data_IF_843670465328
#
_entry.id   IF_843670465328
#
_cell.length_a   1.000
_cell.length_b   1.000
_cell.length_c   1.000
_cell.angle_alpha   90.00
_cell.angle_beta   90.00
_cell.angle_gamma   90.00
#
_symmetry.space_group_name_H-M   'P 1'
#
loop_
_entity.id
_entity.type
_entity.pdbx_description
1 polymer ?
#
# COMPACT_ATOMS: atom_id res chain seq x y z
N UNK A 1 8.74 9.05 8.59
CA UNK A 1 9.17 7.48 8.68
C UNK A 1 9.80 7.17 6.72
N UNK A 2 8.26 7.80 6.04
CA UNK A 2 8.82 7.40 4.71
C UNK A 2 9.98 7.66 3.78
N UNK A 3 10.23 9.06 4.29
CA UNK A 3 11.46 9.65 3.42
C UNK A 3 12.88 9.07 4.37
N UNK A 4 12.93 8.37 5.45
CA UNK A 4 14.17 7.38 5.65
C UNK A 4 14.24 6.39 5.12
N UNK A 5 13.06 5.55 4.91
CA UNK A 5 13.24 4.26 4.00
C UNK A 5 13.86 4.66 2.50
N UNK A 6 12.84 5.71 1.32
CA UNK A 6 13.49 6.11 0.81
C UNK A 6 15.35 6.17 0.63
N UNK A 7 15.61 7.27 1.28
CA UNK A 7 16.88 7.18 1.39
C UNK A 7 17.89 5.90 1.68
N UNK A 8 17.13 5.07 2.33
CA UNK A 8 17.63 3.84 2.85
C UNK A 8 17.98 2.89 1.29
N UNK A 9 16.62 2.65 0.72
CA UNK A 9 16.64 1.47 -0.36
C UNK A 9 17.00 2.30 -1.55
N UNK A 10 16.99 3.88 -1.39
CA UNK A 10 17.90 4.24 -2.77
C UNK A 10 19.57 4.03 -2.45
N UNK A 11 20.22 3.86 -0.79
CA UNK A 11 21.75 3.70 -0.82
C UNK A 11 21.92 2.23 -1.08
N UNK A 12 20.50 1.59 -1.05
CA UNK A 12 20.78 0.07 -0.84
C UNK A 12 20.67 -0.19 -2.71
N UNK A 13 20.54 0.69 -3.30
CA UNK A 13 20.63 0.57 -5.07
C UNK A 13 19.14 0.30 -6.09
N UNK A 14 18.24 0.73 -4.55
CA UNK A 14 16.82 0.59 -5.39
C UNK A 14 16.71 1.59 -6.21
N UNK A 15 15.74 1.58 -7.11
CA UNK A 15 14.70 2.25 -7.16
C UNK A 15 13.83 2.70 -6.75
N UNK A 16 13.23 3.51 -6.36
CA UNK A 16 12.45 4.39 -5.06
C UNK A 16 11.22 5.04 -6.27
N UNK A 17 9.92 4.83 -6.48
CA UNK A 17 8.81 6.11 -6.70
C UNK A 17 7.81 6.36 -5.51
N UNK A 18 8.63 7.88 -5.51
CA UNK A 18 7.59 8.45 -4.61
C UNK A 18 6.45 8.63 -5.21
N UNK A 19 5.16 8.35 -4.21
CA UNK A 19 3.71 8.76 -4.75
C UNK A 19 3.16 9.35 -3.67
N UNK A 20 2.11 10.08 -3.70
CA UNK A 20 0.57 10.84 -3.02
C UNK A 20 -0.02 10.10 -2.93
N UNK A 21 -0.81 9.87 -1.54
CA UNK A 21 -1.96 8.56 -1.24
C UNK A 21 -2.89 9.44 -0.39
N UNK A 22 -3.89 9.08 -0.14
CA UNK A 22 -4.97 9.13 0.77
C UNK A 22 -4.79 7.89 1.88
N UNK A 23 -5.12 8.35 3.26
CA UNK A 23 -5.54 7.19 3.71
C UNK A 23 -7.18 7.44 4.00
N UNK A 24 -7.77 5.89 3.77
CA UNK A 24 -9.45 5.88 4.42
C UNK A 24 -9.51 4.97 5.42
N UNK A 25 -10.27 4.97 6.45
CA UNK A 25 -10.40 4.22 7.52
C UNK A 25 -11.56 3.46 7.84
N UNK A 26 -11.96 2.45 8.55
CA UNK A 26 -13.13 2.12 8.73
C UNK A 26 -14.03 3.14 9.12
N UNK A 27 -15.69 3.33 8.80
CA UNK A 27 -16.28 4.18 9.52
C UNK A 27 -16.59 5.58 8.17
N UNK A 28 -15.64 5.34 7.17
CA UNK A 28 -15.55 6.64 6.20
C UNK A 28 -14.67 7.79 6.64
N UNK A 29 -14.09 7.78 7.75
CA UNK A 29 -12.62 9.08 7.97
C UNK A 29 -12.12 8.59 6.66
N UNK A 30 -10.75 10.17 6.69
CA UNK A 30 -10.30 10.08 5.31
C UNK A 30 -9.07 10.78 6.12
N UNK A 31 -7.79 11.32 5.15
CA UNK A 31 -6.86 11.56 5.33
C UNK A 31 -7.23 12.96 4.54
N UNK A 32 -6.41 13.94 4.18
CA UNK A 32 -6.49 15.42 3.69
C UNK A 32 -6.17 14.47 1.95
N UNK A 33 -6.41 15.03 0.98
CA UNK A 33 -5.83 14.35 -0.41
C UNK A 33 -4.08 14.81 -0.51
N UNK A 34 -3.96 13.53 -1.15
CA UNK A 34 -2.14 13.28 -1.26
C UNK A 34 -1.63 13.22 -0.10
N UNK A 35 -2.18 13.87 1.40
CA UNK A 35 -1.42 14.14 2.65
C UNK A 35 -0.43 12.58 3.10
N UNK A 36 -1.01 11.75 2.88
CA UNK A 36 0.25 10.63 2.64
C UNK A 36 1.41 10.40 1.86
N UNK A 37 2.22 9.71 2.49
CA UNK A 37 3.46 9.58 1.15
C UNK A 37 3.62 8.38 1.20
N UNK A 38 3.69 7.10 0.07
CA UNK A 38 4.04 5.92 -0.06
C UNK A 38 5.26 5.99 -1.06
N UNK A 39 6.15 4.64 -0.83
CA UNK A 39 6.79 4.15 -1.71
C UNK A 39 6.50 3.25 -2.74
N UNK A 40 7.06 3.70 -3.79
CA UNK A 40 6.97 2.03 -4.87
C UNK A 40 8.28 1.31 -5.11
N UNK A 41 8.45 0.20 -5.28
CA UNK A 41 9.60 0.05 -5.28
C UNK A 41 9.68 -1.27 -6.52
N UNK A 42 9.88 -0.88 -8.06
CA UNK A 42 10.16 -1.69 -8.68
C UNK A 42 11.21 -2.39 -8.65
N UNK A 43 10.66 -3.96 -8.93
CA UNK A 43 11.56 -4.74 -8.38
C UNK A 43 11.29 -6.32 -9.93
N UNK A 44 12.18 -6.56 -10.84
CA UNK A 44 11.94 -7.41 -11.73
C UNK A 44 10.59 -7.04 -12.57
N UNK A 45 10.35 -5.84 -12.93
CA UNK A 45 9.13 -5.53 -13.07
C UNK A 45 7.82 -5.50 -13.22
N UNK A 46 7.39 -5.98 -11.25
CA UNK A 46 6.52 -5.56 -10.58
C UNK A 46 6.99 -4.53 -9.89
N UNK A 47 5.88 -3.51 -9.39
CA UNK A 47 5.42 -3.05 -8.47
C UNK A 47 5.75 -3.20 -6.79
N UNK A 48 6.59 -2.83 -6.19
CA UNK A 48 5.82 -2.98 -4.69
C UNK A 48 5.19 -1.95 -3.76
N UNK A 49 4.65 -1.96 -3.32
CA UNK A 49 3.85 -0.89 -2.26
C UNK A 49 4.87 -1.26 -0.65
N UNK A 50 5.75 -0.21 0.13
CA UNK A 50 5.97 -0.57 1.27
C UNK A 50 4.74 0.08 2.13
N UNK A 51 4.60 -0.49 3.35
CA UNK A 51 3.56 0.25 4.21
C UNK A 51 4.49 0.58 5.55
N UNK A 52 5.66 1.04 5.39
CA UNK A 52 6.07 1.54 6.27
C UNK A 52 5.89 3.01 7.15
N UNK A 53 4.99 4.06 6.57
CA UNK A 53 4.50 5.28 7.07
C UNK A 53 2.77 5.09 7.91
N UNK A 54 1.91 4.11 7.72
CA UNK A 54 1.10 4.28 8.02
C UNK A 54 0.53 2.89 9.18
N UNK A 55 0.66 3.31 10.07
CA UNK A 55 0.73 2.34 11.60
C UNK A 55 0.33 1.06 11.44
N UNK A 56 -1.00 1.12 11.13
CA UNK A 56 -1.96 -0.47 10.50
C UNK A 56 -1.49 -1.16 8.73
N UNK A 57 -0.34 -0.78 8.42
CA UNK A 57 0.11 -1.63 7.09
C UNK A 57 0.60 -2.97 7.47
N UNK A 58 1.00 -3.91 6.80
CA UNK A 58 1.63 -5.18 7.01
C UNK A 58 3.26 -5.02 6.94
N UNK A 59 4.01 -5.95 7.81
CA UNK A 59 5.50 -5.74 7.75
C UNK A 59 5.69 -6.13 6.94
N UNK A 60 5.13 -7.21 5.76
CA UNK A 60 5.24 -6.88 4.59
C UNK A 60 5.11 -6.54 3.09
N UNK A 61 6.31 -6.41 2.35
CA UNK A 61 5.97 -5.71 1.34
C UNK A 61 5.00 -6.16 0.54
N UNK A 62 4.02 -5.47 -0.41
CA UNK A 62 2.97 -5.69 -0.96
C UNK A 62 3.15 -5.99 -2.52
N UNK A 63 3.12 -6.93 -3.31
CA UNK A 63 2.99 -6.76 -5.26
C UNK A 63 1.81 -5.97 -5.35
N UNK A 64 2.08 -5.15 -6.35
CA UNK A 64 0.53 -4.28 -6.77
C UNK A 64 0.45 -4.80 -8.02
N UNK A 65 -0.34 -5.44 -8.05
CA UNK A 65 -1.02 -6.12 -9.38
C UNK A 65 -2.37 -6.14 -10.17
N UNK A 66 -3.08 -6.81 -10.81
CA UNK A 66 -4.39 -6.31 -11.14
C UNK A 66 -5.31 -7.25 -10.16
N UNK A 67 -6.08 -6.91 -10.02
CA UNK A 67 -6.89 -7.51 -9.29
C UNK A 67 -7.23 -8.70 -9.14
N UNK A 68 -7.27 -9.82 -9.85
CA UNK A 68 -8.36 -11.10 -10.39
C UNK A 68 -6.79 -12.17 -9.47
N UNK A 69 -5.17 -11.39 -9.64
CA UNK A 69 -3.92 -12.01 -9.29
C UNK A 69 -3.54 -11.72 -7.93
N UNK A 70 -4.03 -10.65 -7.77
CA UNK A 70 -3.53 -9.80 -6.36
C UNK A 70 -3.41 -10.71 -5.03
N UNK A 71 -2.05 -11.22 -4.43
CA UNK A 71 -1.99 -11.45 -3.71
C UNK A 71 -2.47 -11.48 -2.14
N UNK A 72 -3.23 -12.42 -1.52
CA UNK A 72 -3.33 -12.03 0.37
C UNK A 72 -2.15 -12.07 0.98
N UNK A 73 -1.83 -10.90 1.39
CA UNK A 73 -0.57 -10.98 2.49
C UNK A 73 -1.17 -11.21 4.18
N UNK A 74 -0.95 -11.84 4.53
CA UNK A 74 -1.12 -12.85 5.99
C UNK A 74 -0.20 -12.03 7.24
N UNK A 75 -0.62 -10.78 7.67
CA UNK A 75 0.13 -10.43 8.45
C UNK A 75 -0.03 -10.18 10.37
N UNK A 76 0.16 -10.15 11.11
CA UNK A 76 -0.46 -9.81 12.37
C UNK A 76 -1.36 -8.92 12.85
N UNK A 77 -1.17 -7.72 12.08
CA UNK A 77 -2.34 -6.78 11.98
C UNK A 77 -3.64 -7.31 11.21
N UNK A 78 -3.40 -8.27 10.08
CA UNK A 78 -5.04 -8.40 9.65
C UNK A 78 -4.21 -9.31 8.16
N UNK A 79 -5.36 -9.18 7.00
CA UNK A 79 -5.26 -9.38 5.88
C UNK A 79 -4.98 -8.18 4.82
N UNK A 80 -4.08 -8.12 3.49
CA UNK A 80 -4.23 -7.28 3.41
C UNK A 80 -3.62 -7.55 1.31
N UNK A 81 -4.01 -6.80 1.14
CA UNK A 81 -4.02 -6.72 -0.77
C UNK A 81 -3.59 -5.77 -1.32
N UNK A 82 -2.74 -5.38 -2.56
CA UNK A 82 -2.30 -4.40 -2.86
C UNK A 82 -2.81 -4.60 -4.48
N UNK A 83 -3.30 -3.61 -5.21
CA UNK A 83 -4.17 -3.85 -6.68
C UNK A 83 -4.01 -2.25 -7.49
N UNK A 84 -3.62 -2.94 -8.73
CA UNK A 84 -4.49 -1.58 -9.61
C UNK A 84 -5.73 -1.60 -9.73
N UNK A 85 -6.22 -0.09 -9.96
CA UNK A 85 -7.70 0.25 -10.38
C UNK A 85 -7.29 0.49 -12.17
N UNK A 86 -6.50 1.51 -12.32
CA UNK A 86 -6.20 0.99 -13.52
C UNK A 86 -4.22 1.81 -13.69
N UNK A 87 -4.00 2.13 -15.03
CA UNK A 87 -2.73 2.93 -14.78
C UNK A 87 -1.52 3.37 -13.55
N UNK A 88 -2.86 4.49 -13.49
CA UNK A 88 -2.06 5.50 -12.60
C UNK A 88 -2.54 5.75 -10.88
N UNK A 89 -3.38 4.35 -10.70
CA UNK A 89 -4.17 4.41 -9.32
C UNK A 89 -3.94 2.93 -9.35
N UNK A 90 -3.71 2.71 -7.63
CA UNK A 90 -3.64 1.65 -6.71
C UNK A 90 -4.44 1.66 -5.51
N UNK A 91 -4.95 0.46 -5.01
CA UNK A 91 -5.33 0.75 -3.45
C UNK A 91 -4.49 -0.16 -3.10
N UNK A 92 -4.36 -0.01 -1.53
CA UNK A 92 -3.89 -1.16 -0.48
C UNK A 92 -5.21 -1.60 0.32
N UNK A 93 -5.47 -2.44 0.31
CA UNK A 93 -6.71 -3.23 1.20
C UNK A 93 -6.52 -3.70 2.51
N UNK A 94 -7.21 -3.89 3.65
CA UNK A 94 -7.06 -4.62 4.93
C UNK A 94 -8.64 -5.47 4.55
N UNK A 95 -8.47 -6.71 5.40
CA UNK A 95 -9.69 -7.26 4.85
C UNK A 95 -10.55 -6.84 6.62
N UNK A 96 -11.64 -6.32 6.11
CA UNK A 96 -12.39 -5.92 7.69
C UNK A 96 -13.17 -7.13 8.67
N UNK A 97 -12.93 -7.02 9.72
CA UNK A 97 -12.76 -8.16 10.79
C UNK A 97 -14.48 -8.68 10.82
N UNK A 98 -15.18 -7.64 10.50
CA UNK A 98 -16.60 -7.89 10.95
C UNK A 98 -17.74 -8.89 9.45
N UNK A 99 -16.95 -9.49 8.64
CA UNK A 99 -17.24 -9.72 7.14
C UNK A 99 -15.94 -10.12 6.45
N UNK A 100 -15.89 -11.43 6.27
CA UNK A 100 -14.40 -12.27 5.83
C UNK A 100 -14.25 -12.03 4.30
N UNK A 101 -15.17 -11.34 3.51
CA UNK A 101 -15.43 -10.78 2.51
C UNK A 101 -15.44 -9.32 2.18
N UNK A 102 -15.54 -8.63 2.83
CA UNK A 102 -15.71 -6.96 3.29
C UNK A 102 -14.12 -6.45 3.09
N UNK A 103 -13.37 -6.15 1.58
CA UNK A 103 -12.02 -5.34 1.95
C UNK A 103 -12.36 -3.66 2.01
N UNK A 104 -11.91 -3.61 2.88
CA UNK A 104 -11.59 -1.84 3.26
C UNK A 104 -10.98 -1.02 2.23
N UNK A 105 -11.11 0.19 2.15
CA UNK A 105 -9.48 0.83 1.34
C UNK A 105 -9.11 1.43 2.42
N UNK A 106 -7.53 1.05 2.67
CA UNK A 106 -7.05 1.15 3.63
C UNK A 106 -6.26 2.81 3.41
N UNK A 107 -5.41 2.58 1.40
CA UNK A 107 -5.05 3.75 1.14
C UNK A 107 -5.32 3.62 0.08
N UNK A 108 -5.13 4.86 -0.78
CA UNK A 108 -5.42 5.29 -2.33
C UNK A 108 -4.53 6.07 -3.20
N UNK A 109 -3.66 6.13 -3.89
CA UNK A 109 -2.85 7.10 -5.18
C UNK A 109 -3.75 7.69 -5.66
N UNK A 110 -3.11 8.80 -5.59
CA UNK A 110 -3.97 10.14 -6.38
C UNK A 110 -3.21 10.24 -7.58
#
# INVERSE_FOLDING_TARGET
MNNFFNVYFEYKGFTVNIVSSTIHTHGGGKSLKGSHVSLIIPIDGVDYVTGAGFGDLPFSVMPIVQKDISPVIHDMNGDFHAMYVNNYLFYVRKMGKDNDNNWDHTMKRN
#
